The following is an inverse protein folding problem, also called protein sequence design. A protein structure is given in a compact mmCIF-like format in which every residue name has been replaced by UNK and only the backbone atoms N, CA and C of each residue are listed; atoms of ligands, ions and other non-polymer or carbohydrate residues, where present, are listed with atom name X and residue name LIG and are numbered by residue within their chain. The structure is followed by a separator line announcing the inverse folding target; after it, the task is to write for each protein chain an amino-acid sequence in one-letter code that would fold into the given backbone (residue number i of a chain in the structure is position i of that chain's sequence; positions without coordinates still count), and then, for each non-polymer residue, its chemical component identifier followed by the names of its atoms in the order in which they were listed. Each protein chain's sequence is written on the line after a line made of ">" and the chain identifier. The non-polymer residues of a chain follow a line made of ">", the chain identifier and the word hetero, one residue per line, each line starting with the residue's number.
data_IF_228456499279
#
_entry.id   IF_228456499279
#
_cell.length_a   1.000
_cell.length_b   1.000
_cell.length_c   1.000
_cell.angle_alpha   90.00
_cell.angle_beta   90.00
_cell.angle_gamma   90.00
#
_symmetry.space_group_name_H-M   'P 1'
#
loop_
_entity.id
_entity.type
_entity.pdbx_description
1 polymer ?
#
# COMPACT_ATOMS: atom_id res chain seq x y z
N UNK A 1 30.36 -10.07 -9.68
CA UNK A 1 29.18 -10.66 -10.12
C UNK A 1 27.90 -9.86 -8.99
N UNK A 2 27.32 -9.61 -9.09
CA UNK A 2 26.17 -8.84 -8.25
C UNK A 2 25.79 -9.90 -7.88
N UNK A 3 25.17 -10.05 -6.34
CA UNK A 3 24.80 -11.14 -5.82
C UNK A 3 23.03 -10.61 -6.29
N UNK A 4 22.18 -11.33 -7.10
CA UNK A 4 20.81 -11.16 -6.86
C UNK A 4 20.08 -11.47 -5.69
N UNK A 5 19.14 -10.83 -5.02
CA UNK A 5 18.56 -11.76 -3.87
C UNK A 5 17.03 -10.90 -3.75
N UNK A 6 16.32 -11.93 -3.26
CA UNK A 6 15.05 -11.64 -3.16
C UNK A 6 14.87 -11.85 -1.93
N UNK A 7 15.83 -11.76 -1.29
CA UNK A 7 15.51 -11.63 0.30
C UNK A 7 15.48 -10.45 1.20
N UNK A 8 14.50 -10.48 2.03
CA UNK A 8 13.97 -9.13 2.68
C UNK A 8 14.84 -8.51 3.46
N UNK A 9 15.44 -7.47 3.99
CA UNK A 9 15.65 -7.09 4.98
C UNK A 9 15.14 -6.73 5.98
N UNK A 10 15.31 -6.52 7.21
CA UNK A 10 14.87 -6.43 8.64
C UNK A 10 13.30 -5.28 8.57
N UNK A 11 13.76 -4.09 7.64
CA UNK A 11 12.82 -2.89 7.24
C UNK A 11 11.97 -3.28 6.98
N UNK A 12 11.93 -4.14 5.32
CA UNK A 12 11.13 -4.65 4.69
C UNK A 12 10.70 -6.05 5.06
N UNK A 13 11.02 -6.60 6.22
CA UNK A 13 10.03 -7.44 6.73
C UNK A 13 9.08 -6.99 8.02
N UNK A 14 9.73 -5.38 8.56
CA UNK A 14 8.51 -5.17 9.89
C UNK A 14 7.33 -4.51 8.73
N UNK A 15 8.17 -3.85 7.42
CA UNK A 15 6.77 -3.10 6.54
C UNK A 15 5.79 -4.46 6.34
N UNK A 16 6.36 -5.69 5.96
CA UNK A 16 5.06 -6.35 5.54
C UNK A 16 4.54 -7.31 6.57
N UNK A 17 5.00 -7.21 7.88
CA UNK A 17 4.40 -7.80 8.86
C UNK A 17 3.16 -6.34 8.99
N UNK A 18 3.43 -5.37 9.15
CA UNK A 18 2.90 -4.44 9.96
C UNK A 18 1.73 -4.12 8.33
N UNK A 19 1.73 -4.79 7.26
CA UNK A 19 1.04 -4.14 6.37
C UNK A 19 -0.07 -5.34 6.08
N UNK A 20 0.31 -6.35 6.61
CA UNK A 20 -0.34 -7.73 6.65
C UNK A 20 -1.26 -7.72 8.09
N UNK A 21 -0.64 -7.23 9.38
CA UNK A 21 -1.83 -6.86 10.29
C UNK A 21 -3.24 -6.03 9.85
N UNK A 22 -3.32 -5.02 9.46
CA UNK A 22 -3.56 -4.10 9.05
C UNK A 22 -4.65 -4.77 7.80
N UNK A 23 -4.04 -5.04 7.11
CA UNK A 23 -5.19 -6.57 5.96
C UNK A 23 -5.67 -7.18 6.94
N UNK A 24 -5.00 -8.06 7.42
CA UNK A 24 -5.70 -9.27 8.63
C UNK A 24 -7.43 -8.59 8.87
N UNK A 25 -6.86 -7.69 9.56
CA UNK A 25 -7.68 -7.08 10.92
C UNK A 25 -8.68 -5.72 10.75
N UNK A 26 -7.84 -5.08 9.77
CA UNK A 26 -8.88 -3.96 9.00
C UNK A 26 -9.64 -4.58 7.87
N UNK A 27 -8.82 -4.69 6.37
CA UNK A 27 -9.20 -4.95 5.35
C UNK A 27 -9.98 -6.11 5.29
N UNK A 28 -9.56 -7.24 5.80
CA UNK A 28 -10.55 -8.30 5.40
C UNK A 28 -12.02 -8.73 5.85
N UNK A 29 -12.10 -8.17 7.34
CA UNK A 29 -12.94 -8.24 8.18
C UNK A 29 -14.40 -6.95 7.27
N UNK A 30 -13.50 -6.15 7.02
CA UNK A 30 -14.72 -5.27 6.09
C UNK A 30 -14.90 -4.97 4.08
N UNK A 31 -14.51 -6.14 3.75
CA UNK A 31 -14.25 -6.40 2.70
C UNK A 31 -15.79 -6.86 1.98
N UNK A 32 -16.47 -7.95 2.13
CA UNK A 32 -17.96 -8.05 2.02
C UNK A 32 -19.00 -6.96 2.00
N UNK A 33 -18.86 -6.22 2.91
CA UNK A 33 -19.52 -4.89 3.15
C UNK A 33 -19.52 -4.05 2.47
N UNK A 34 -18.45 -3.87 2.12
CA UNK A 34 -17.83 -2.91 1.42
C UNK A 34 -18.14 -3.11 -0.23
N UNK A 35 -18.31 -4.62 -0.46
CA UNK A 35 -18.32 -4.91 -1.73
C UNK A 35 -19.91 -4.93 -2.14
N UNK A 36 -20.89 -4.90 -0.81
CA UNK A 36 -21.94 -5.09 -1.33
C UNK A 36 -22.31 -3.73 -1.42
N UNK A 37 -21.62 -2.75 -0.30
CA UNK A 37 -22.57 -0.91 -0.84
C UNK A 37 -22.48 -0.64 -1.92
N UNK A 38 -21.27 -0.83 -2.66
CA UNK A 38 -20.54 -0.19 -4.02
C UNK A 38 -20.61 1.28 -4.04
N UNK A 39 -19.72 1.36 -2.07
CA UNK A 39 -19.71 2.62 -2.13
C UNK A 39 -18.19 2.68 -1.64
N UNK A 40 -17.33 4.04 -2.47
CA UNK A 40 -16.32 4.00 -1.77
C UNK A 40 -15.66 4.16 -0.16
N UNK A 41 -14.64 3.34 -0.07
CA UNK A 41 -14.58 3.05 1.49
C UNK A 41 -13.80 3.81 2.12
N UNK A 42 -14.41 5.12 1.93
CA UNK A 42 -13.33 6.40 3.67
C UNK A 42 -13.32 6.09 4.45
N UNK A 43 -13.51 5.32 5.22
CA UNK A 43 -13.34 4.70 6.44
C UNK A 43 -11.96 3.92 6.44
N UNK A 44 -12.67 2.79 5.72
CA UNK A 44 -11.12 1.99 5.49
C UNK A 44 -10.05 2.70 5.20
N UNK A 45 -9.98 4.02 3.90
CA UNK A 45 -8.76 4.39 3.22
C UNK A 45 -8.24 5.63 4.60
N UNK A 46 -9.02 5.72 5.68
CA UNK A 46 -9.01 6.64 6.91
C UNK A 46 -7.75 5.92 8.01
N UNK A 47 -8.41 4.76 8.20
CA UNK A 47 -7.81 4.09 8.84
C UNK A 47 -6.40 3.72 7.87
N UNK A 48 -6.13 3.70 7.00
CA UNK A 48 -5.00 3.38 6.81
C UNK A 48 -4.14 4.27 6.71
N UNK A 49 -4.61 5.62 6.36
CA UNK A 49 -3.96 7.37 6.20
C UNK A 49 -3.65 7.35 7.91
N UNK A 50 -4.38 7.01 8.90
CA UNK A 50 -3.57 7.38 10.31
C UNK A 50 -2.36 6.18 10.83
N UNK A 51 -2.42 5.14 9.77
CA UNK A 51 -0.53 4.12 10.11
C UNK A 51 0.06 4.86 8.79
N UNK A 52 -0.46 5.34 8.09
CA UNK A 52 0.80 5.97 7.33
C UNK A 52 0.60 4.92 5.93
N UNK A 53 0.05 4.14 5.54
CA UNK A 53 -0.17 3.31 4.36
C UNK A 53 -0.66 3.97 3.42
N UNK A 54 -1.57 5.28 3.56
CA UNK A 54 -2.19 6.03 2.60
C UNK A 54 -1.54 7.28 2.60
N UNK A 55 -0.78 7.81 1.30
CA UNK A 55 -0.18 9.02 1.43
C UNK A 55 1.29 9.28 0.68
N UNK A 56 1.20 10.27 0.06
CA UNK A 56 2.68 10.09 -0.56
C UNK A 56 4.16 10.26 0.17
N UNK A 57 4.11 10.13 1.01
CA UNK A 57 5.56 9.95 2.12
C UNK A 57 5.44 8.75 1.57
N UNK A 58 4.54 7.57 2.15
CA UNK A 58 4.80 5.96 1.74
C UNK A 58 5.60 5.72 0.70
N UNK A 59 4.75 6.39 -0.24
CA UNK A 59 5.07 6.04 -1.68
C UNK A 59 6.07 6.28 -2.18
N UNK A 60 6.81 7.72 -1.92
CA UNK A 60 7.65 8.21 -2.17
C UNK A 60 9.38 7.67 -1.35
N UNK A 61 9.00 6.85 -0.22
CA UNK A 61 9.94 6.68 0.49
C UNK A 61 10.28 4.79 0.12
N UNK A 62 9.40 4.01 -0.49
CA UNK A 62 9.33 2.71 -0.60
C UNK A 62 10.17 2.95 -2.50
N UNK A 63 9.61 3.66 -3.41
CA UNK A 63 10.17 4.03 -4.24
C UNK A 63 11.53 4.47 -4.58
N UNK A 64 12.18 4.88 -3.54
CA UNK A 64 13.43 5.17 -3.21
C UNK A 64 14.58 4.30 -2.88
N UNK A 65 13.73 3.06 -2.69
CA UNK A 65 14.44 2.06 -2.04
C UNK A 65 15.12 1.06 -3.71
N UNK A 66 16.46 1.25 -3.58
CA UNK A 66 17.25 0.29 -4.34
C UNK A 66 17.17 -0.30 -5.10
N UNK A 67 16.57 -1.77 -3.95
CA UNK A 67 16.29 -2.96 -4.18
C UNK A 67 15.13 -3.24 -4.79
N UNK A 68 13.97 -2.14 -4.90
CA UNK A 68 13.19 -2.35 -5.67
C UNK A 68 11.97 -3.15 -5.03
N UNK A 69 11.91 -3.81 -3.42
CA UNK A 69 11.06 -4.77 -2.98
C UNK A 69 10.12 -4.37 -2.10
N UNK A 70 10.24 -2.86 -1.55
CA UNK A 70 9.93 -2.25 -0.56
C UNK A 70 8.05 -2.16 -0.60
N UNK A 71 7.91 -1.60 -2.18
CA UNK A 71 6.81 -1.35 -3.02
C UNK A 71 5.67 -2.54 -2.69
N UNK A 72 6.41 -3.64 -3.84
CA UNK A 72 5.67 -4.49 -4.02
C UNK A 72 5.59 -5.63 -2.35
N UNK A 73 5.98 -5.46 -1.51
CA UNK A 73 6.23 -6.43 -0.67
C UNK A 73 4.74 -5.66 0.11
N UNK A 74 4.66 -4.44 0.34
CA UNK A 74 3.41 -3.77 1.00
C UNK A 74 2.50 -4.31 -0.11
N UNK A 75 2.21 -3.92 -0.92
CA UNK A 75 1.54 -4.17 -2.23
C UNK A 75 0.47 -5.25 -2.17
N UNK A 76 1.52 -6.18 -2.14
CA UNK A 76 1.32 -7.82 -2.04
C UNK A 76 0.21 -7.95 -0.44
N UNK A 77 0.80 -7.76 0.59
CA UNK A 77 0.00 -7.59 1.24
C UNK A 77 -1.45 -6.52 1.89
N UNK A 78 -1.52 -5.70 1.22
CA UNK A 78 -2.77 -5.16 1.13
C UNK A 78 -3.34 -5.63 -0.16
N UNK A 79 -3.48 -5.96 -1.28
CA UNK A 79 -4.09 -7.30 -2.32
C UNK A 79 -4.56 -8.52 -1.44
N UNK A 80 -3.57 -9.30 -0.36
CA UNK A 80 -4.23 -9.97 0.15
C UNK A 80 -5.10 -10.12 1.22
N UNK A 81 -5.19 -8.79 1.26
CA UNK A 81 -6.67 -8.31 2.38
C UNK A 81 -7.50 -8.51 1.72
N UNK A 82 -7.72 -7.46 0.31
CA UNK A 82 -9.05 -6.98 -0.39
C UNK A 82 -8.27 -6.64 -2.07
N UNK A 83 -8.83 -7.13 -2.42
CA UNK A 83 -8.23 -6.03 -3.88
C UNK A 83 -9.17 -5.12 -4.33
N UNK A 84 -10.68 -4.68 -3.83
CA UNK A 84 -11.08 -3.46 -3.91
C UNK A 84 -10.62 -2.84 -2.92
N UNK A 85 -10.60 -2.64 -1.42
CA UNK A 85 -9.97 -1.54 -0.53
C UNK A 85 -8.58 -1.63 -1.15
N UNK A 86 -7.85 -2.39 -1.48
CA UNK A 86 -6.28 -2.12 -1.86
C UNK A 86 -6.18 -0.84 -3.43
N UNK A 87 -7.50 -1.10 -3.96
CA UNK A 87 -7.07 -0.23 -5.09
C UNK A 87 -7.61 1.34 -4.85
N UNK A 88 -8.90 0.71 -3.54
CA UNK A 88 -9.45 2.95 -2.69
C UNK A 88 -7.54 3.11 -1.92
N UNK A 89 -7.43 2.60 -1.70
CA UNK A 89 -6.01 3.31 -0.81
C UNK A 89 -4.91 3.15 -1.54
N UNK A 90 -4.58 2.57 -2.89
CA UNK A 90 -3.02 2.73 -3.00
C UNK A 90 -3.91 3.36 -5.01
N UNK A 91 -4.94 3.45 -5.26
CA UNK A 91 -5.30 3.93 -6.49
C UNK A 91 -5.35 5.36 -6.93
N UNK A 92 -5.08 6.29 -5.95
CA UNK A 92 -4.87 7.83 -6.02
C UNK A 92 -3.57 8.16 -6.04
N UNK A 93 -2.46 7.10 -5.21
CA UNK A 93 -0.71 7.16 -6.30
C UNK A 93 -0.88 7.48 -7.80
N UNK A 94 -1.39 7.00 -8.78
CA UNK A 94 -1.37 6.96 -9.59
C UNK A 94 -1.85 8.37 -10.20
N UNK A 95 -2.38 9.40 -9.63
CA UNK A 95 -2.75 10.60 -10.22
C UNK A 95 -1.47 11.72 -9.19
N UNK A 96 -1.19 11.42 -8.42
CA UNK A 96 -0.21 11.53 -7.51
C UNK A 96 1.09 11.47 -7.99
N UNK A 97 1.45 10.42 -8.66
CA UNK A 97 2.38 9.97 -9.67
C UNK A 97 2.73 11.07 -10.76
N UNK A 98 1.26 11.29 -11.94
CA UNK A 98 1.34 12.16 -12.79
C UNK A 98 1.71 13.78 -12.30
N UNK A 99 1.27 14.12 -11.12
CA UNK A 99 1.40 15.43 -10.92
C UNK A 99 2.82 15.61 -10.05
N UNK A 100 3.45 14.88 -9.85
CA UNK A 100 4.71 15.02 -9.10
C UNK A 100 5.61 14.99 -10.78
N UNK A 101 5.57 13.72 -11.52
CA UNK A 101 6.26 13.87 -12.46
C UNK A 101 6.34 14.88 -13.62
N UNK A 102 5.24 15.59 -14.11
CA UNK A 102 5.03 16.13 -15.16
C UNK A 102 4.33 18.00 -14.82
N UNK A 103 3.63 17.99 -12.92
CA UNK A 103 3.22 19.14 -12.68
C UNK A 103 3.81 20.22 -12.41
N UNK A 104 3.68 21.21 -12.48
CA UNK A 104 4.35 22.72 -11.82
C UNK A 104 4.41 22.24 -10.36
N UNK A 105 4.99 23.05 -9.63
CA UNK A 105 5.77 23.13 -8.46
C UNK A 105 4.79 24.10 -7.58
#
# INVERSE_FOLDING_TARGET
>A
MSDFSLALNDEQQQIRDWTHGFAADVMRPAAHEWDEREEFPYPIVEEAAKIGLYGWEFLMNAMQDRSGLTLPVAVEEIFWGDAGLGMAIMGSGLAAAGIAGIGTP
#
